data_IF_515342259570
#
_entry.id   IF_515342259570
#
_cell.length_a   1.000
_cell.length_b   1.000
_cell.length_c   1.000
_cell.angle_alpha   90.00
_cell.angle_beta   90.00
_cell.angle_gamma   90.00
#
_symmetry.space_group_name_H-M   'P 1'
#
loop_
_entity.id
_entity.type
_entity.pdbx_description
1 polymer ?
#
# COMPACT_ATOMS: atom_id res chain seq x y z
N UNK A 1 -26.87 -12.16 -24.11
CA UNK A 1 -26.84 -11.07 -23.71
C UNK A 1 -25.54 -11.01 -22.99
N UNK A 2 -24.69 -10.02 -22.42
CA UNK A 2 -23.33 -10.61 -22.11
C UNK A 2 -23.38 -10.19 -20.16
N UNK A 3 -24.38 -9.44 -19.78
CA UNK A 3 -24.66 -9.45 -18.16
C UNK A 3 -25.65 -10.57 -17.46
N UNK A 4 -24.73 -11.06 -16.19
CA UNK A 4 -26.36 -11.83 -15.32
C UNK A 4 -27.09 -10.92 -15.13
N UNK A 5 -28.74 -11.37 -14.62
CA UNK A 5 -29.65 -10.40 -14.57
C UNK A 5 -29.55 -10.02 -13.08
N UNK A 6 -29.66 -8.93 -12.85
CA UNK A 6 -29.83 -7.66 -11.60
C UNK A 6 -31.04 -8.72 -10.77
N UNK A 7 -31.10 -8.71 -9.61
CA UNK A 7 -32.73 -9.06 -8.94
C UNK A 7 -33.14 -8.03 -8.67
N UNK A 8 -34.00 -7.29 -8.63
CA UNK A 8 -35.02 -6.43 -7.88
C UNK A 8 -34.90 -5.78 -6.94
N UNK A 9 -34.16 -6.41 -5.75
CA UNK A 9 -33.52 -5.86 -4.16
C UNK A 9 -32.31 -5.48 -4.62
N UNK A 10 -31.02 -5.75 -5.83
CA UNK A 10 -29.72 -4.80 -6.25
C UNK A 10 -30.68 -3.90 -6.68
N UNK A 11 -31.42 -3.82 -7.88
CA UNK A 11 -31.87 -2.71 -8.57
C UNK A 11 -32.04 -1.49 -7.26
N UNK A 12 -33.00 -1.77 -6.24
CA UNK A 12 -33.76 -1.12 -5.39
C UNK A 12 -32.47 -0.39 -4.76
N UNK A 13 -31.61 -1.28 -4.09
CA UNK A 13 -30.27 -1.00 -3.21
C UNK A 13 -29.50 -0.05 -4.07
N UNK A 14 -29.18 0.20 -5.92
CA UNK A 14 -28.49 0.95 -6.16
C UNK A 14 -29.05 1.85 -6.54
N UNK A 15 -30.45 1.90 -6.38
CA UNK A 15 -31.59 3.62 -5.95
C UNK A 15 -31.74 3.91 -5.42
N UNK A 16 -31.67 3.68 -4.45
CA UNK A 16 -31.61 3.94 -2.89
C UNK A 16 -29.87 4.98 -2.29
N UNK A 17 -28.90 3.87 -3.10
CA UNK A 17 -27.71 4.21 -2.97
C UNK A 17 -27.36 5.78 -3.32
N UNK A 18 -27.92 5.67 -4.82
CA UNK A 18 -28.05 7.22 -5.58
C UNK A 18 -29.19 8.51 -5.02
N UNK A 19 -29.29 8.16 -4.27
CA UNK A 19 -30.38 9.06 -3.39
C UNK A 19 -31.93 8.84 -3.88
N UNK A 20 -32.58 7.62 -5.10
CA UNK A 20 -33.45 7.85 -5.50
C UNK A 20 -33.62 8.40 -6.89
N UNK A 21 -34.94 8.02 -7.77
CA UNK A 21 -34.51 8.42 -9.19
C UNK A 21 -34.23 9.99 -9.56
N UNK A 22 -34.34 10.69 -8.55
CA UNK A 22 -33.06 11.71 -8.98
C UNK A 22 -31.96 11.70 -8.91
N UNK A 23 -31.28 10.90 -8.53
CA UNK A 23 -29.83 10.45 -8.53
C UNK A 23 -29.79 9.97 -9.54
N UNK A 24 -30.51 8.79 -9.95
CA UNK A 24 -30.55 8.05 -11.60
C UNK A 24 -30.41 8.60 -12.76
N UNK A 25 -31.21 9.87 -12.25
CA UNK A 25 -31.39 11.02 -13.31
C UNK A 25 -30.14 11.32 -13.60
N UNK A 26 -29.52 12.56 -12.88
CA UNK A 26 -28.29 12.76 -12.59
C UNK A 26 -27.39 11.93 -13.26
N UNK A 27 -27.11 10.58 -13.03
CA UNK A 27 -26.08 9.59 -13.21
C UNK A 27 -26.87 9.37 -15.09
N UNK A 28 -27.90 9.16 -15.09
CA UNK A 28 -27.86 8.89 -16.65
C UNK A 28 -27.56 10.54 -17.35
N UNK A 29 -28.18 11.61 -16.96
CA UNK A 29 -28.13 13.11 -17.46
C UNK A 29 -26.19 13.67 -17.81
N UNK A 30 -24.97 12.24 -16.72
CA UNK A 30 -23.54 12.95 -16.60
C UNK A 30 -23.54 13.56 -15.62
N UNK A 31 -24.29 14.62 -15.32
CA UNK A 31 -24.57 15.51 -13.72
C UNK A 31 -23.77 14.70 -12.03
N UNK A 32 -24.02 13.31 -12.05
CA UNK A 32 -23.85 12.57 -11.58
C UNK A 32 -22.83 11.60 -11.61
N UNK A 33 -21.54 12.04 -12.11
CA UNK A 33 -20.46 11.60 -12.52
C UNK A 33 -20.06 9.87 -10.76
N UNK A 34 -20.26 8.85 -11.34
CA UNK A 34 -20.35 8.03 -10.65
C UNK A 34 -18.34 8.11 -10.05
N UNK A 35 -17.72 9.19 -8.86
CA UNK A 35 -16.79 8.70 -8.71
C UNK A 35 -16.09 7.34 -8.84
N UNK A 36 -15.41 7.16 -9.12
CA UNK A 36 -14.38 5.59 -9.34
C UNK A 36 -14.03 5.97 -7.92
N UNK A 37 -13.82 5.13 -6.59
CA UNK A 37 -13.35 5.55 -5.43
C UNK A 37 -11.98 5.71 -5.90
N UNK A 38 -11.85 6.98 -5.38
CA UNK A 38 -10.78 8.24 -5.97
C UNK A 38 -9.76 7.68 -4.37
N UNK A 39 -8.96 6.53 -4.85
CA UNK A 39 -8.38 6.17 -3.88
C UNK A 39 -6.93 7.56 -3.19
N UNK A 40 -7.34 7.24 -1.98
CA UNK A 40 -6.76 8.18 -1.56
C UNK A 40 -4.94 8.62 -0.82
N UNK A 41 -4.19 8.89 -1.89
CA UNK A 41 -3.24 8.93 -2.72
C UNK A 41 -2.28 10.03 -1.76
N UNK A 42 -1.15 9.74 -0.51
CA UNK A 42 -0.50 10.63 -0.03
C UNK A 42 0.76 10.77 -1.10
N UNK A 43 0.95 11.21 -1.75
CA UNK A 43 2.58 11.60 -2.21
C UNK A 43 3.76 11.63 -1.44
N UNK A 44 4.84 11.27 -1.48
CA UNK A 44 6.10 12.05 -0.42
C UNK A 44 7.21 11.71 -1.27
N UNK A 45 8.24 13.03 -1.40
CA UNK A 45 9.14 13.04 -2.18
C UNK A 45 10.69 12.62 -1.05
N UNK A 46 11.30 11.31 -1.47
CA UNK A 46 12.11 10.71 -0.66
C UNK A 46 13.34 10.80 -1.45
N UNK A 47 14.49 10.92 -0.49
CA UNK A 47 16.39 10.71 -1.34
C UNK A 47 16.34 9.16 -0.83
N UNK A 48 16.41 8.44 -1.44
CA UNK A 48 16.67 6.51 -1.43
C UNK A 48 18.49 6.69 -1.32
N UNK A 49 19.15 5.90 -0.42
CA UNK A 49 20.68 6.29 -0.84
C UNK A 49 21.05 4.54 -0.65
N UNK A 50 20.63 4.14 -1.81
CA UNK A 50 21.19 2.69 -2.10
C UNK A 50 22.49 2.31 -1.86
N UNK A 51 23.53 3.65 -1.52
CA UNK A 51 24.82 3.06 -1.15
C UNK A 51 24.81 2.74 0.43
N UNK A 52 23.73 2.74 0.98
CA UNK A 52 23.65 2.42 2.29
C UNK A 52 23.52 0.75 2.49
N UNK A 53 23.85 0.61 3.08
CA UNK A 53 23.67 -1.63 3.84
C UNK A 53 22.35 -1.20 4.38
N UNK A 54 21.47 -2.18 3.88
CA UNK A 54 19.92 -2.71 4.93
C UNK A 54 20.12 -1.76 6.51
N UNK A 55 21.47 -2.12 7.54
CA UNK A 55 21.23 -2.42 8.88
C UNK A 55 21.82 -0.29 8.71
N UNK A 56 22.25 0.44 7.96
CA UNK A 56 22.19 1.86 8.10
C UNK A 56 20.74 2.37 7.24
N UNK A 57 19.95 2.03 6.69
CA UNK A 57 18.86 2.69 6.25
C UNK A 57 17.99 1.94 7.37
N UNK A 58 17.96 1.08 8.34
CA UNK A 58 17.27 0.82 9.86
C UNK A 58 17.92 1.29 10.53
N UNK A 59 19.01 1.91 10.76
CA UNK A 59 19.13 2.88 11.90
C UNK A 59 18.48 4.07 11.61
N UNK A 60 18.99 4.96 10.43
CA UNK A 60 18.30 5.85 9.99
C UNK A 60 16.96 6.31 10.36
N UNK A 61 16.06 5.22 10.32
CA UNK A 61 14.91 4.73 10.46
C UNK A 61 14.24 5.17 12.05
N UNK A 62 15.04 4.41 13.16
CA UNK A 62 15.54 4.85 14.55
C UNK A 62 13.88 4.04 14.95
N UNK A 63 13.61 2.93 14.81
CA UNK A 63 12.65 2.22 15.06
C UNK A 63 12.89 1.83 16.67
N UNK A 64 11.96 1.64 17.38
CA UNK A 64 11.97 0.96 18.61
C UNK A 64 12.04 -0.63 18.55
N UNK A 65 11.71 -1.21 18.11
CA UNK A 65 11.98 -2.68 17.44
C UNK A 65 11.64 -2.93 15.74
N UNK A 66 12.38 -4.18 16.35
CA UNK A 66 13.05 -4.56 14.35
C UNK A 66 12.69 -6.16 14.40
N UNK A 67 12.00 -6.11 13.30
CA UNK A 67 11.99 -8.06 12.86
C UNK A 67 13.65 -8.56 12.82
N UNK A 68 13.97 -9.47 13.48
CA UNK A 68 15.09 -10.51 13.53
C UNK A 68 15.60 -10.80 11.91
N UNK A 69 14.39 -11.28 11.13
CA UNK A 69 14.38 -11.65 9.96
C UNK A 69 14.24 -10.54 9.12
N UNK A 70 14.62 -9.32 9.05
CA UNK A 70 15.35 -8.43 8.56
C UNK A 70 16.34 -8.11 7.83
N UNK A 71 16.83 -9.30 7.73
CA UNK A 71 18.40 -9.55 7.20
C UNK A 71 18.68 -8.62 5.64
N UNK A 72 20.16 -8.28 5.73
CA UNK A 72 20.60 -8.44 4.29
C UNK A 72 20.49 -9.76 3.09
N UNK A 73 20.55 -10.65 3.88
CA UNK A 73 20.12 -11.80 3.03
C UNK A 73 19.00 -12.22 2.46
N UNK A 74 18.00 -12.00 3.73
CA UNK A 74 16.35 -12.05 3.30
C UNK A 74 15.53 -10.78 2.42
N UNK A 75 16.63 -9.35 2.46
CA UNK A 75 15.72 -8.56 2.08
C UNK A 75 17.16 -7.79 1.25
N UNK A 76 17.90 -8.27 0.20
CA UNK A 76 18.88 -7.69 -0.39
C UNK A 76 18.75 -6.15 -1.04
N UNK A 77 19.31 -4.95 -1.06
CA UNK A 77 19.33 -3.73 -1.48
C UNK A 77 19.71 -3.99 -2.96
N UNK A 78 18.88 -3.20 -4.05
CA UNK A 78 19.25 -2.85 -5.13
C UNK A 78 19.22 -2.03 -6.00
N UNK A 79 19.98 -1.21 -6.37
CA UNK A 79 20.05 -0.26 -6.75
C UNK A 79 21.67 0.72 -6.64
N UNK A 80 21.83 1.64 -7.04
CA UNK A 80 23.03 2.54 -6.99
C UNK A 80 23.14 4.03 -6.29
N UNK A 81 23.57 4.34 -5.46
CA UNK A 81 24.00 5.90 -5.51
C UNK A 81 22.44 6.94 -4.90
N UNK A 82 22.34 7.84 -5.01
CA UNK A 82 21.20 8.11 -4.16
C UNK A 82 20.29 8.90 -5.52
N UNK A 83 18.78 8.32 -5.51
CA UNK A 83 18.23 8.85 -6.47
C UNK A 83 17.09 9.39 -5.25
N UNK A 84 16.53 10.53 -6.38
CA UNK A 84 15.22 11.13 -5.07
C UNK A 84 13.58 10.22 -6.08
N UNK A 85 13.01 9.86 -5.15
CA UNK A 85 12.07 8.97 -5.48
C UNK A 85 10.61 9.46 -5.21
N UNK A 86 9.71 9.49 -5.65
CA UNK A 86 8.03 9.81 -5.67
C UNK A 86 7.53 8.56 -5.17
N UNK A 87 7.62 8.40 -3.79
CA UNK A 87 6.56 7.09 -2.90
C UNK A 87 4.99 7.60 -2.61
N UNK A 88 4.19 7.05 -3.70
CA UNK A 88 2.35 7.04 -3.85
C UNK A 88 2.40 6.28 -2.54
N UNK A 89 1.90 6.51 -1.55
CA UNK A 89 1.06 5.69 -1.12
C UNK A 89 -0.49 5.23 -1.38
N UNK A 90 -0.70 4.19 -1.48
CA UNK A 90 -2.55 3.87 -2.01
C UNK A 90 -2.91 3.53 -0.97
N UNK A 91 -4.59 3.91 -0.61
CA UNK A 91 -5.37 3.76 0.37
C UNK A 91 -6.63 2.57 -0.83
N UNK A 92 -6.94 1.80 -0.22
CA UNK A 92 -8.05 1.20 -1.06
C UNK A 92 -9.67 0.99 0.33
N UNK A 93 -9.49 1.90 0.70
CA UNK A 93 -10.31 1.82 1.98
C UNK A 93 -11.37 0.55 2.18
N UNK A 94 -10.91 -0.66 1.62
CA UNK A 94 -11.81 -2.05 1.93
C UNK A 94 -10.83 -3.37 2.50
N UNK A 95 -11.27 -4.58 2.60
CA UNK A 95 -9.90 -5.59 2.63
C UNK A 95 -9.64 -5.68 1.23
N UNK A 96 -8.53 -6.32 1.13
CA UNK A 96 -7.80 -6.05 -0.14
C UNK A 96 -6.46 -7.20 -0.22
N UNK A 97 -6.48 -8.14 -1.32
CA UNK A 97 -5.16 -9.12 -1.37
C UNK A 97 -4.18 -8.27 -1.83
N UNK A 98 -2.69 -8.78 -1.24
CA UNK A 98 -1.45 -8.25 -1.82
C UNK A 98 -1.79 -8.64 -3.48
N UNK A 99 -2.40 -9.28 -3.71
CA UNK A 99 -2.08 -9.46 -5.67
C UNK A 99 -3.13 -8.60 -6.38
N UNK A 100 -4.28 -8.37 -5.73
CA UNK A 100 -5.01 -7.22 -6.57
C UNK A 100 -4.57 -5.92 -5.73
N UNK A 101 -3.74 -5.50 -4.63
CA UNK A 101 -3.10 -4.01 -4.53
C UNK A 101 -1.93 -4.30 -5.72
N UNK A 102 -1.05 -5.08 -5.74
CA UNK A 102 -0.34 -4.82 -7.21
C UNK A 102 -0.93 -4.56 -8.15
N UNK A 103 -2.01 -5.73 -8.36
CA UNK A 103 -2.99 -4.84 -9.84
C UNK A 103 -3.70 -3.88 -9.78
N UNK A 104 -3.90 -3.45 -8.70
CA UNK A 104 -4.36 -1.75 -8.74
C UNK A 104 -3.40 -0.65 -8.96
N UNK A 105 -2.15 -0.57 -8.55
CA UNK A 105 -1.12 0.08 -8.61
C UNK A 105 -0.42 -0.28 -9.65
N UNK A 106 -0.80 -1.32 -10.53
CA UNK A 106 0.14 -1.61 -11.70
C UNK A 106 -0.75 -0.98 -13.07
N UNK A 107 -2.34 -0.81 -12.75
CA UNK A 107 -2.73 -0.60 -13.78
C UNK A 107 -2.91 1.22 -13.95
N UNK A 108 -2.71 1.35 -12.81
CA UNK A 108 -1.86 2.96 -12.91
C UNK A 108 -0.51 3.59 -13.02
N UNK A 109 0.05 2.64 -13.27
CA UNK A 109 1.66 2.93 -13.79
C UNK A 109 3.19 2.97 -12.66
N UNK A 110 2.13 2.48 -11.83
CA UNK A 110 3.28 1.86 -10.63
C UNK A 110 3.70 0.94 -10.06
N UNK A 111 4.76 0.66 -9.60
CA UNK A 111 5.76 -0.79 -9.00
C UNK A 111 5.15 -0.35 -7.47
N UNK A 112 5.04 -1.87 -7.08
CA UNK A 112 5.02 -1.90 -5.21
C UNK A 112 6.31 -1.36 -4.85
N UNK A 113 6.16 -0.63 -3.80
CA UNK A 113 7.48 0.15 -3.50
C UNK A 113 8.50 -1.65 -2.75
N UNK A 114 9.87 -1.50 -2.54
CA UNK A 114 10.87 -2.19 -1.80
C UNK A 114 11.34 -1.83 -0.62
N UNK A 115 11.85 -2.31 0.15
CA UNK A 115 12.51 -1.90 1.74
C UNK A 115 13.50 -0.69 1.68
N UNK A 116 14.03 -0.81 0.75
CA UNK A 116 14.60 0.32 0.65
C UNK A 116 14.30 1.70 0.27
N UNK A 117 13.17 1.62 -0.18
CA UNK A 117 11.93 2.93 -0.22
C UNK A 117 11.02 2.55 0.63
N UNK A 118 10.81 1.73 1.32
CA UNK A 118 10.25 1.85 2.64
C UNK A 118 10.79 2.60 3.74
N UNK A 119 12.04 2.39 3.80
CA UNK A 119 12.62 2.80 5.11
C UNK A 119 13.34 4.38 4.82
N UNK A 120 13.64 4.60 3.96
CA UNK A 120 13.74 6.09 3.44
C UNK A 120 12.50 6.44 3.57
N UNK A 121 11.57 6.66 3.50
CA UNK A 121 10.24 6.74 4.11
C UNK A 121 9.94 6.99 5.44
N UNK A 122 10.31 5.81 6.02
CA UNK A 122 10.47 6.23 7.58
C UNK A 122 11.45 6.44 7.89
N UNK A 123 12.67 6.72 7.51
CA UNK A 123 13.54 7.93 7.86
C UNK A 123 13.31 9.35 7.86
N UNK A 124 12.58 9.42 6.41
CA UNK A 124 12.29 10.62 5.77
C UNK A 124 11.19 11.62 7.03
N UNK A 125 9.79 10.29 6.99
CA UNK A 125 8.52 11.06 7.39
C UNK A 125 7.88 9.47 8.26
N UNK A 126 8.64 10.08 10.04
CA UNK A 126 8.79 9.26 11.10
C UNK A 126 7.03 9.12 11.45
N UNK A 127 6.27 10.29 11.36
CA UNK A 127 4.96 10.40 11.54
C UNK A 127 3.94 9.75 11.41
N UNK A 128 4.46 9.21 9.91
CA UNK A 128 3.73 8.74 8.33
C UNK A 128 2.66 6.99 9.50
N UNK A 129 3.82 6.32 10.16
CA UNK A 129 3.58 4.90 10.46
C UNK A 129 2.62 5.15 11.96
N UNK A 130 2.66 6.46 12.96
CA UNK A 130 1.50 6.52 13.81
C UNK A 130 -0.02 6.76 12.90
N UNK A 131 -0.26 7.38 11.58
CA UNK A 131 -1.79 7.41 11.29
C UNK A 131 -2.41 6.05 11.13
N UNK A 132 -1.69 4.76 10.43
CA UNK A 132 -1.93 3.82 9.60
C UNK A 132 -0.63 3.13 9.58
N UNK A 133 -0.70 1.59 9.20
CA UNK A 133 0.41 0.84 8.97
C UNK A 133 0.56 1.05 7.44
N UNK A 134 1.96 0.61 6.80
CA UNK A 134 2.18 1.15 5.91
C UNK A 134 3.68 -0.23 5.16
N UNK A 135 2.99 -0.97 3.87
CA UNK A 135 3.17 -2.40 3.53
C UNK A 135 4.63 -1.59 2.45
N UNK A 136 5.29 -2.24 1.89
CA UNK A 136 6.21 -2.51 0.47
C UNK A 136 5.96 -3.59 0.09
N UNK A 137 5.05 -3.81 -0.61
CA UNK A 137 5.02 -5.54 -1.72
C UNK A 137 5.89 -6.07 -2.83
N UNK A 138 6.73 -4.87 -2.84
CA UNK A 138 8.17 -4.84 -3.93
C UNK A 138 8.85 -6.22 -3.59
N UNK A 139 9.03 -6.23 -2.06
CA UNK A 139 10.57 -6.96 -1.38
C UNK A 139 9.47 -8.13 -0.63
N UNK A 140 9.39 -9.70 -1.13
CA UNK A 140 8.86 -10.26 -0.73
C UNK A 140 10.54 -11.70 0.07
N UNK A 141 10.32 -12.01 1.12
CA UNK A 141 11.11 -13.13 1.46
C UNK A 141 10.33 -14.18 1.67
N UNK A 142 11.19 -15.22 1.37
CA UNK A 142 10.14 -16.77 1.37
C UNK A 142 10.81 -17.88 2.73
N UNK A 143 10.39 -17.84 3.82
CA UNK A 143 10.69 -18.24 5.01
C UNK A 143 10.94 -19.93 4.86
N UNK A 144 11.63 -20.51 5.51
CA UNK A 144 11.64 -21.73 5.46
C UNK A 144 11.07 -22.90 5.67
N UNK A 145 9.50 -22.08 6.52
CA UNK A 145 8.35 -23.11 5.68
C UNK A 145 7.16 -22.90 4.50
N UNK A 146 8.42 -21.94 3.77
CA UNK A 146 7.48 -21.32 2.67
C UNK A 146 6.33 -20.35 2.77
N UNK A 147 6.04 -19.91 3.57
CA UNK A 147 5.29 -18.35 3.85
C UNK A 147 6.28 -17.27 3.19
N UNK A 148 5.83 -15.98 2.60
CA UNK A 148 5.88 -15.35 1.46
C UNK A 148 5.45 -13.70 2.93
N UNK A 149 6.35 -13.35 3.34
CA UNK A 149 6.79 -12.07 4.11
C UNK A 149 7.18 -10.86 3.81
N UNK A 150 6.35 -9.64 3.51
CA UNK A 150 6.93 -8.65 3.16
C UNK A 150 7.16 -7.83 4.69
N UNK A 151 7.77 -6.65 4.34
CA UNK A 151 8.10 -5.97 5.14
C UNK A 151 6.77 -4.53 5.21
N UNK A 152 6.82 -4.45 6.61
CA UNK A 152 5.75 -3.04 6.45
C UNK A 152 6.09 -2.16 8.12
N UNK A 153 6.13 -1.09 8.20
CA UNK A 153 6.02 0.10 9.16
C UNK A 153 4.57 0.03 9.32
N UNK A 154 5.02 0.34 11.50
CA UNK A 154 3.47 0.50 12.33
C UNK A 154 4.19 1.38 13.36
N UNK A 155 2.90 1.71 14.34
CA UNK A 155 2.94 2.25 15.66
C UNK A 155 2.06 1.27 16.75
N UNK A 156 3.55 0.89 17.53
CA UNK A 156 2.17 -0.13 18.57
C UNK A 156 3.03 0.13 19.79
N UNK A 157 2.32 -0.23 21.20
CA UNK A 157 2.71 0.28 21.95
C UNK A 157 4.02 1.50 22.40
N UNK A 158 3.18 2.54 21.87
CA UNK A 158 4.29 3.55 22.14
C UNK A 158 5.87 3.56 21.47
N UNK A 159 5.86 2.62 20.65
CA UNK A 159 7.19 2.43 19.51
C UNK A 159 6.70 2.16 18.21
N UNK A 160 7.75 2.85 17.28
CA UNK A 160 7.70 2.27 15.92
C UNK A 160 8.40 0.99 15.38
N UNK A 161 7.79 0.26 15.22
CA UNK A 161 8.04 -0.68 14.33
C UNK A 161 8.19 -0.99 13.04
N UNK A 162 9.45 -1.60 12.55
CA UNK A 162 9.37 -2.60 11.31
C UNK A 162 9.65 -3.76 11.46
N UNK A 163 8.57 -4.55 10.80
CA UNK A 163 7.68 -6.07 11.16
C UNK A 163 7.62 -6.47 9.93
N UNK A 164 7.51 -7.56 9.54
CA UNK A 164 7.23 -8.64 8.56
C UNK A 164 5.46 -9.47 8.79
N UNK A 165 4.76 -9.30 7.77
CA UNK A 165 3.73 -9.64 7.78
C UNK A 165 3.14 -11.14 6.34
N UNK A 166 2.30 -12.04 6.59
CA UNK A 166 2.36 -12.92 5.00
C UNK A 166 1.81 -11.78 4.17
N UNK A 167 2.34 -12.13 3.18
CA UNK A 167 1.61 -11.78 1.80
C UNK A 167 0.53 -12.25 0.97
N UNK A 168 0.14 -13.64 1.28
CA UNK A 168 -0.94 -14.21 1.31
C UNK A 168 -2.44 -13.57 2.54
N UNK A 169 -1.94 -12.55 3.54
CA UNK A 169 -2.81 -11.98 4.38
C UNK A 169 -3.62 -10.93 3.31
N UNK A 170 -4.97 -11.50 3.92
CA UNK A 170 -5.57 -9.75 3.42
C UNK A 170 -5.70 -8.49 4.66
N UNK A 171 -5.46 -7.39 3.82
CA UNK A 171 -5.08 -6.54 4.23
C UNK A 171 -6.24 -5.51 4.89
N UNK A 172 -6.28 -4.92 5.85
CA UNK A 172 -7.30 -3.85 6.32
C UNK A 172 -7.75 -2.77 5.39
N UNK A 173 -8.51 -2.17 5.35
CA UNK A 173 -9.24 -1.04 4.51
C UNK A 173 -8.31 0.66 5.00
N UNK A 174 -7.79 0.16 5.96
CA UNK A 174 -6.93 1.41 7.12
C UNK A 174 -5.50 1.31 6.57
N UNK A 175 -4.77 0.50 5.71
CA UNK A 175 -3.48 0.00 5.52
C UNK A 175 -3.00 1.03 4.48
N UNK A 176 -1.73 1.79 3.96
CA UNK A 176 -1.51 2.27 3.07
C UNK A 176 -0.33 1.33 2.26
N UNK A 177 -0.08 1.07 1.05
CA UNK A 177 0.59 0.13 0.04
C UNK A 177 1.49 1.52 -0.77
N UNK A 178 2.90 1.07 -0.45
CA UNK A 178 3.70 2.24 -0.20
C UNK A 178 4.28 1.80 -2.30
N UNK A 179 4.12 2.64 -2.79
CA UNK A 179 4.32 2.54 -4.31
C UNK A 179 5.71 3.52 -4.80
N UNK A 180 6.01 3.20 -6.40
CA UNK A 180 7.10 4.10 -6.91
C UNK A 180 6.50 4.00 -8.35
N UNK A 181 6.95 5.13 -9.40
CA UNK A 181 6.35 4.69 -10.62
C UNK A 181 7.41 3.96 -11.39
N UNK A 182 6.98 3.14 -12.66
CA UNK A 182 7.64 2.32 -13.22
C UNK A 182 8.66 3.51 -14.31
#
# INVERSE_FOLDING_TARGET
MKYGELTLGQIEAVVNKLGGMNGVNKLLSGELVGKEMENQRQTSMVIVDYSQTLAQMIKAGNYGWVNNDITQEHFPIAGSGKQEEEIVLFCFGKNISSGDAIAEMEKQGFRPARIEELLALGAAYPGLQKQFPIVALGSVWQDPVSSRLVPYLNWFSDERLLHLLWFEGGWGGDWRFAAVRK
#
